data_IF_844238410692
#
_entry.id   IF_844238410692
#
_cell.length_a   1.000
_cell.length_b   1.000
_cell.length_c   1.000
_cell.angle_alpha   90.00
_cell.angle_beta   90.00
_cell.angle_gamma   90.00
#
_symmetry.space_group_name_H-M   'P 1'
#
loop_
_entity.id
_entity.type
_entity.pdbx_description
1 polymer ?
#
# COMPACT_ATOMS: atom_id res chain seq x y z
N UNK A 1 7.50 48.48 -55.55
CA UNK A 1 6.67 47.99 -54.47
C UNK A 1 6.37 46.52 -54.34
N UNK A 2 7.28 46.27 -53.36
CA UNK A 2 7.32 45.18 -53.03
C UNK A 2 5.99 45.01 -51.46
N UNK A 3 5.29 43.67 -51.98
CA UNK A 3 4.04 43.10 -50.78
C UNK A 3 5.00 43.12 -49.65
N UNK A 4 4.13 43.68 -48.85
CA UNK A 4 3.87 43.12 -47.24
C UNK A 4 3.69 41.69 -46.71
N UNK A 5 4.53 40.87 -46.56
CA UNK A 5 4.33 39.84 -46.11
C UNK A 5 3.70 39.76 -44.50
N UNK A 6 3.01 38.91 -43.81
CA UNK A 6 2.23 38.81 -42.94
C UNK A 6 3.29 37.64 -42.42
N UNK A 7 3.49 37.89 -40.97
CA UNK A 7 4.54 36.94 -39.98
C UNK A 7 4.03 37.47 -38.69
N UNK A 8 2.77 36.01 -38.84
CA UNK A 8 2.66 35.57 -37.54
C UNK A 8 3.38 34.54 -36.49
N UNK A 9 3.33 35.29 -35.46
CA UNK A 9 4.32 34.47 -34.91
C UNK A 9 3.40 33.81 -33.82
N UNK A 10 3.21 32.32 -34.17
CA UNK A 10 2.58 31.49 -33.23
C UNK A 10 3.50 30.76 -31.90
N UNK A 11 3.43 31.72 -30.99
CA UNK A 11 4.21 30.92 -29.96
C UNK A 11 3.28 29.73 -29.42
N UNK A 12 3.83 28.33 -29.89
CA UNK A 12 3.26 26.81 -29.10
C UNK A 12 4.12 27.24 -27.77
N UNK A 13 2.93 27.35 -27.47
CA UNK A 13 3.48 26.69 -25.58
C UNK A 13 3.02 25.85 -25.60
N UNK A 14 3.95 24.73 -26.06
CA UNK A 14 3.72 23.04 -25.26
C UNK A 14 3.47 23.01 -24.14
N UNK A 15 2.84 23.17 -22.66
CA UNK A 15 2.56 22.32 -22.03
C UNK A 15 2.88 20.64 -21.99
N UNK A 16 4.30 20.70 -21.71
CA UNK A 16 4.79 19.56 -21.48
C UNK A 16 4.24 19.42 -20.11
N UNK A 17 2.97 18.51 -19.81
CA UNK A 17 2.85 17.74 -18.55
C UNK A 17 3.64 16.60 -18.78
N UNK A 18 4.86 16.93 -18.15
CA UNK A 18 5.65 15.96 -18.02
C UNK A 18 4.65 15.28 -16.38
N UNK A 19 3.75 14.24 -16.96
CA UNK A 19 3.95 12.78 -16.42
C UNK A 19 4.87 12.52 -15.49
N UNK A 20 5.34 13.24 -14.31
CA UNK A 20 6.55 13.47 -13.51
C UNK A 20 6.62 11.77 -13.33
N UNK A 21 7.63 10.56 -13.78
CA UNK A 21 7.47 9.60 -13.28
C UNK A 21 8.21 9.51 -11.78
N UNK A 22 6.92 9.55 -10.61
CA UNK A 22 7.06 9.96 -9.60
C UNK A 22 7.45 8.45 -8.53
N UNK A 23 8.24 8.47 -7.57
CA UNK A 23 8.54 7.65 -6.95
C UNK A 23 7.79 7.65 -5.39
N UNK A 24 6.57 7.56 -5.26
CA UNK A 24 6.22 7.36 -4.05
C UNK A 24 6.13 6.70 -3.32
N UNK A 25 6.72 6.89 -2.04
CA UNK A 25 7.18 6.23 -0.74
C UNK A 25 6.17 6.42 0.49
N UNK A 26 5.61 5.09 0.52
CA UNK A 26 5.11 4.95 1.60
C UNK A 26 5.94 4.36 3.38
N UNK A 27 5.95 5.07 4.13
CA UNK A 27 6.72 4.49 5.40
C UNK A 27 5.69 4.18 6.50
N UNK A 28 5.97 2.77 7.18
CA UNK A 28 4.93 2.53 7.83
C UNK A 28 6.26 2.27 9.00
N UNK A 29 5.61 3.00 10.10
CA UNK A 29 6.80 2.48 11.71
C UNK A 29 6.11 2.57 12.55
N UNK A 30 6.72 1.94 13.57
CA UNK A 30 6.37 1.96 15.03
C UNK A 30 7.36 2.65 15.77
N UNK A 31 6.72 4.28 15.91
CA UNK A 31 7.14 5.47 16.57
C UNK A 31 7.12 6.45 15.98
N UNK A 32 8.07 7.34 15.87
CA UNK A 32 8.01 8.92 15.86
C UNK A 32 9.33 8.64 14.77
N UNK A 33 8.35 9.32 13.20
CA UNK A 33 8.98 9.37 12.16
C UNK A 33 8.85 11.14 11.44
N UNK A 34 10.63 11.62 11.74
CA UNK A 34 11.11 12.46 11.01
C UNK A 34 11.28 12.70 9.79
N UNK A 35 10.74 13.33 8.73
CA UNK A 35 11.16 13.24 7.02
C UNK A 35 11.71 14.55 7.01
N UNK A 36 13.10 14.76 6.19
CA UNK A 36 13.70 15.68 5.49
C UNK A 36 13.92 15.15 4.63
N UNK A 37 13.13 15.46 3.32
CA UNK A 37 13.46 14.99 2.09
C UNK A 37 13.61 13.59 2.07
N UNK A 38 14.73 12.98 0.92
CA UNK A 38 15.08 11.29 1.41
C UNK A 38 15.41 10.97 2.60
N UNK A 39 15.83 11.86 3.57
CA UNK A 39 15.95 11.11 5.08
C UNK A 39 14.84 11.43 6.24
N UNK A 40 14.84 9.78 6.36
CA UNK A 40 13.82 9.56 7.49
C UNK A 40 14.69 9.35 8.69
N UNK A 41 14.26 9.92 9.84
CA UNK A 41 14.67 9.30 11.22
C UNK A 41 13.77 8.95 12.02
N UNK A 42 14.17 7.65 12.65
CA UNK A 42 13.17 7.05 13.27
C UNK A 42 13.39 6.94 14.66
N UNK A 43 12.61 7.20 15.45
CA UNK A 43 12.85 7.39 17.30
C UNK A 43 11.46 5.87 17.51
N UNK A 44 12.59 4.96 17.86
CA UNK A 44 11.41 3.92 17.91
C UNK A 44 10.28 4.12 19.34
N UNK A 45 9.53 3.71 19.17
CA UNK A 45 8.38 3.47 19.96
C UNK A 45 7.05 2.36 19.88
N UNK A 46 6.41 2.69 20.18
CA UNK A 46 4.86 1.38 20.28
C UNK A 46 4.00 2.14 19.42
N UNK A 47 4.32 3.76 19.25
CA UNK A 47 2.88 4.02 18.03
C UNK A 47 2.94 3.91 16.66
N UNK A 48 1.76 3.63 16.03
CA UNK A 48 1.89 3.75 14.51
C UNK A 48 1.86 4.55 14.25
N UNK A 49 2.72 5.07 13.13
CA UNK A 49 2.77 6.31 12.24
C UNK A 49 3.02 5.97 10.86
N UNK A 50 2.62 6.43 10.04
CA UNK A 50 2.14 6.40 8.39
C UNK A 50 2.85 7.72 7.71
N UNK A 51 4.04 8.03 7.23
CA UNK A 51 4.41 9.34 6.47
C UNK A 51 4.26 8.80 4.39
N UNK A 52 4.02 9.62 4.11
CA UNK A 52 4.23 9.48 2.45
C UNK A 52 4.51 10.66 2.01
N UNK A 53 5.80 10.52 0.84
CA UNK A 53 6.36 11.32 0.25
C UNK A 53 6.45 10.74 -1.05
N UNK A 54 6.97 11.53 -1.61
CA UNK A 54 7.38 11.65 -3.24
C UNK A 54 8.91 11.73 -2.87
N UNK A 55 9.54 10.47 -3.36
CA UNK A 55 11.29 10.64 -3.39
C UNK A 55 11.82 11.01 -4.54
N UNK A 56 12.72 12.26 -3.99
CA UNK A 56 13.43 12.51 -5.18
C UNK A 56 14.72 12.22 -5.62
N UNK A 57 15.86 11.56 -5.06
CA UNK A 57 16.98 10.44 -5.31
C UNK A 57 16.19 9.51 -5.63
N UNK A 58 17.47 8.39 -6.26
CA UNK A 58 16.86 7.09 -6.15
C UNK A 58 17.51 6.13 -4.90
N UNK A 59 17.51 7.12 -3.72
CA UNK A 59 18.08 6.19 -2.33
C UNK A 59 17.16 7.34 -0.96
N UNK A 60 16.51 5.91 -0.72
CA UNK A 60 15.89 6.72 0.67
C UNK A 60 16.85 6.17 1.75
N UNK A 61 17.66 7.15 3.03
CA UNK A 61 18.62 6.94 4.26
C UNK A 61 17.35 6.81 5.17
N UNK A 62 17.59 5.77 5.96
CA UNK A 62 16.85 5.82 7.19
C UNK A 62 17.47 5.88 8.20
N UNK A 63 18.00 6.60 9.21
CA UNK A 63 18.02 7.03 10.64
C UNK A 63 17.88 6.33 11.73
N UNK A 64 18.50 5.45 12.69
CA UNK A 64 17.53 4.62 13.77
C UNK A 64 18.52 4.54 14.78
N UNK A 65 18.46 4.54 16.02
CA UNK A 65 19.39 3.91 16.95
C UNK A 65 19.85 2.98 16.74
N UNK A 66 19.52 1.92 15.78
CA UNK A 66 20.49 0.64 15.53
C UNK A 66 21.15 1.05 14.20
N UNK A 67 21.69 2.04 14.05
CA UNK A 67 22.37 2.78 13.29
C UNK A 67 22.04 2.97 11.20
N UNK A 68 22.66 3.42 10.16
CA UNK A 68 21.72 3.86 9.34
C UNK A 68 21.93 2.76 8.69
N UNK A 69 20.53 3.19 7.52
CA UNK A 69 20.41 2.10 5.88
C UNK A 69 19.87 2.75 5.06
N UNK A 70 20.30 2.26 4.17
CA UNK A 70 20.17 3.14 3.00
C UNK A 70 18.91 1.73 1.71
N UNK A 71 18.20 2.30 1.19
CA UNK A 71 16.94 1.80 0.39
C UNK A 71 17.06 2.10 -1.01
N UNK A 72 17.33 1.53 -1.39
CA UNK A 72 16.92 1.84 -3.50
C UNK A 72 15.59 1.76 -3.99
N UNK A 73 15.38 2.86 -3.95
CA UNK A 73 14.14 3.48 -5.18
C UNK A 73 14.76 3.73 -6.72
N UNK A 74 15.28 3.14 -7.59
CA UNK A 74 14.75 3.11 -9.07
C UNK A 74 14.55 3.29 -9.70
N UNK A 75 12.93 2.75 -9.81
CA UNK A 75 12.20 2.67 -10.43
C UNK A 75 11.02 3.89 -9.97
N UNK A 76 10.31 4.27 -10.96
CA UNK A 76 8.94 4.97 -10.72
C UNK A 76 8.14 3.81 -10.19
N UNK A 77 7.27 4.62 -9.22
CA UNK A 77 6.29 3.68 -8.94
C UNK A 77 5.64 3.74 -7.55
N UNK A 78 4.29 3.13 -6.78
CA UNK A 78 4.44 3.18 -5.42
C UNK A 78 5.55 1.93 -4.13
N UNK A 79 6.30 2.77 -3.75
CA UNK A 79 7.08 1.62 -2.68
C UNK A 79 6.34 1.78 -1.16
N UNK A 80 6.11 0.59 -0.84
CA UNK A 80 6.47 0.29 0.67
C UNK A 80 7.79 0.06 1.55
N UNK A 81 8.00 1.08 2.71
CA UNK A 81 9.22 0.58 3.30
C UNK A 81 8.72 0.57 4.91
N UNK A 82 8.75 -0.75 5.31
CA UNK A 82 8.33 -0.89 6.23
C UNK A 82 9.66 -0.55 7.46
N UNK A 83 9.18 0.09 8.50
CA UNK A 83 10.29 0.53 9.78
C UNK A 83 9.38 0.32 11.08
N UNK A 84 8.75 -0.87 10.91
CA UNK A 84 8.36 -1.44 12.19
C UNK A 84 9.15 -3.03 12.42
N UNK A 85 8.59 -3.75 13.35
CA UNK A 85 9.32 -4.92 13.96
C UNK A 85 8.68 -5.64 13.46
N UNK A 86 7.15 -5.81 12.71
CA UNK A 86 6.31 -6.76 12.32
C UNK A 86 6.80 -6.73 11.20
N UNK A 87 6.61 -8.19 10.14
CA UNK A 87 6.35 -8.28 8.69
C UNK A 87 4.91 -8.06 8.59
N UNK A 88 4.70 -6.90 7.49
CA UNK A 88 3.42 -6.59 6.76
C UNK A 88 3.25 -7.27 6.01
N UNK A 89 1.93 -7.69 6.11
CA UNK A 89 1.58 -8.79 4.85
C UNK A 89 0.39 -8.18 4.38
N UNK A 90 0.76 -7.72 3.07
CA UNK A 90 -0.59 -6.76 2.32
C UNK A 90 -1.13 -7.89 0.92
N UNK A 91 -2.18 -7.28 0.39
CA UNK A 91 -2.96 -8.07 -0.70
C UNK A 91 -3.82 -6.43 -1.45
N UNK A 92 -3.80 -7.06 -2.68
CA UNK A 92 -4.50 -6.01 -3.56
C UNK A 92 -6.24 -6.54 -2.97
N UNK A 93 -6.71 -4.93 -3.12
CA UNK A 93 -8.14 -4.77 -2.71
C UNK A 93 -8.68 -4.70 -3.97
N UNK A 94 -9.72 -6.14 -4.77
CA UNK A 94 -10.71 -6.12 -5.80
C UNK A 94 -11.43 -4.93 -5.14
N UNK A 95 -11.55 -3.91 -5.72
CA UNK A 95 -12.56 -2.69 -5.65
C UNK A 95 -13.70 -2.75 -6.69
N UNK A 96 -14.54 -3.46 -6.45
CA UNK A 96 -16.07 -3.39 -7.39
C UNK A 96 -16.78 -2.01 -7.54
N UNK A 97 -16.61 -1.73 -8.54
CA UNK A 97 -17.90 -0.67 -8.55
C UNK A 97 -19.39 -1.57 -8.50
N UNK A 98 -19.42 -2.39 -8.33
CA UNK A 98 -20.58 -3.42 -6.97
C UNK A 98 -20.68 -3.62 -5.92
N UNK A 99 -21.32 -2.93 -5.27
CA UNK A 99 -21.84 -3.46 -4.01
C UNK A 99 -23.61 -4.22 -4.10
N UNK A 100 -23.32 -4.83 -5.21
CA UNK A 100 -24.51 -6.30 -5.12
C UNK A 100 -23.91 -6.94 -3.76
N UNK A 101 -24.64 -6.91 -3.01
CA UNK A 101 -24.76 -7.44 -1.61
C UNK A 101 -23.99 -8.71 -2.07
N UNK A 102 -23.11 -9.15 -1.54
CA UNK A 102 -22.05 -10.46 -1.90
C UNK A 102 -22.33 -11.05 -0.82
N UNK A 103 -23.64 -12.06 -0.59
CA UNK A 103 -23.27 -12.76 0.19
C UNK A 103 -22.21 -13.75 0.57
N UNK A 104 -21.48 -13.49 1.44
CA UNK A 104 -20.17 -14.44 1.68
C UNK A 104 -20.35 -15.44 1.64
N UNK A 105 -20.71 -16.34 1.54
CA UNK A 105 -20.55 -17.95 2.05
C UNK A 105 -19.94 -18.37 2.72
N UNK A 106 -20.19 -19.08 3.69
CA UNK A 106 -19.26 -19.87 4.77
C UNK A 106 -17.53 -20.74 4.22
N UNK A 107 -17.78 -20.98 2.89
CA UNK A 107 -17.09 -21.65 2.47
C UNK A 107 -15.75 -20.50 1.56
N UNK A 108 -16.42 -19.33 1.02
CA UNK A 108 -15.76 -18.11 0.70
C UNK A 108 -15.09 -17.29 1.41
N UNK A 109 -15.70 -17.30 2.92
CA UNK A 109 -15.06 -17.17 4.34
C UNK A 109 -13.37 -17.76 5.04
N UNK A 110 -13.69 -19.24 4.39
CA UNK A 110 -12.31 -20.04 4.68
C UNK A 110 -11.79 -19.83 3.65
N UNK A 111 -11.89 -19.84 2.67
CA UNK A 111 -10.81 -19.97 1.60
C UNK A 111 -10.01 -18.93 1.41
N UNK A 112 -10.83 -16.96 2.32
CA UNK A 112 -9.87 -16.13 2.42
C UNK A 112 -8.90 -16.03 3.21
N UNK A 113 -9.84 -16.84 4.64
CA UNK A 113 -8.83 -17.24 5.56
C UNK A 113 -7.70 -17.93 5.60
N UNK A 114 -7.91 -19.26 4.73
CA UNK A 114 -6.76 -19.62 4.25
C UNK A 114 -5.49 -18.88 3.30
N UNK A 115 -5.98 -18.42 2.49
CA UNK A 115 -5.37 -17.14 1.34
C UNK A 115 -4.46 -16.21 2.88
N UNK A 116 -5.13 -15.68 3.49
CA UNK A 116 -4.63 -15.08 4.63
C UNK A 116 -3.56 -15.58 5.83
N UNK A 117 -4.17 -17.14 5.85
CA UNK A 117 -2.98 -18.10 6.78
C UNK A 117 -1.67 -18.35 5.52
N UNK A 118 -1.66 -18.46 4.45
CA UNK A 118 -0.95 -18.76 3.42
C UNK A 118 0.12 -17.28 3.37
N UNK A 119 -0.71 -16.45 3.62
CA UNK A 119 0.38 -15.28 3.24
C UNK A 119 0.86 -15.01 4.77
N UNK A 120 0.28 -15.18 5.90
CA UNK A 120 1.48 -15.08 7.21
C UNK A 120 2.37 -16.03 7.41
N UNK A 121 2.11 -17.41 6.42
CA UNK A 121 3.33 -18.55 6.25
C UNK A 121 4.70 -17.62 5.12
N UNK A 122 4.07 -16.79 4.63
CA UNK A 122 4.94 -16.21 2.98
C UNK A 122 5.14 -17.60 1.79
N UNK A 123 3.99 -18.21 2.20
CA UNK A 123 3.38 -18.86 1.31
C UNK A 123 2.74 -18.35 0.08
N UNK A 124 2.03 -17.59 -0.02
CA UNK A 124 1.24 -17.03 -1.07
C UNK A 124 1.48 -15.74 -1.31
N UNK A 125 2.62 -14.96 -1.76
CA UNK A 125 3.64 -14.10 -1.85
C UNK A 125 4.03 -14.36 -3.26
N UNK A 126 2.82 -13.30 -4.68
CA UNK A 126 3.40 -13.43 -5.99
C UNK A 126 2.88 -12.31 -6.69
N UNK A 127 3.84 -11.63 -7.25
CA UNK A 127 3.68 -10.31 -8.29
C UNK A 127 2.38 -10.73 -8.89
N UNK A 128 1.83 -11.64 -8.92
CA UNK A 128 1.38 -12.50 -10.04
C UNK A 128 -0.44 -12.40 -9.10
N UNK A 129 -0.46 -12.69 -7.67
CA UNK A 129 -1.57 -12.36 -7.28
C UNK A 129 -1.48 -10.94 -6.54
N UNK A 130 -0.76 -9.96 -6.39
CA UNK A 130 -0.77 -8.76 -6.15
C UNK A 130 -0.44 -8.78 -4.37
N UNK A 131 0.09 -9.85 -3.91
CA UNK A 131 0.54 -10.09 -2.71
C UNK A 131 1.94 -10.10 -2.12
N UNK A 132 2.01 -9.05 -0.62
CA UNK A 132 3.20 -8.79 -0.94
C UNK A 132 3.58 -8.94 0.71
N UNK A 133 4.63 -9.76 0.96
CA UNK A 133 5.51 -9.66 2.36
C UNK A 133 6.22 -8.87 2.48
N UNK A 134 6.14 -8.05 3.26
CA UNK A 134 7.22 -6.86 3.46
C UNK A 134 7.91 -6.77 4.84
N UNK A 135 8.74 -7.52 5.05
CA UNK A 135 9.61 -7.73 6.54
C UNK A 135 10.22 -6.73 6.84
N UNK A 136 10.67 -6.78 8.33
CA UNK A 136 11.34 -5.28 9.21
C UNK A 136 12.54 -4.82 8.43
N UNK A 137 12.48 -3.56 8.58
CA UNK A 137 13.53 -2.65 7.83
C UNK A 137 13.63 -2.92 6.26
N UNK A 138 12.54 -3.44 5.29
CA UNK A 138 12.77 -3.54 4.02
C UNK A 138 11.76 -2.51 3.31
N UNK A 139 12.03 -2.41 2.15
CA UNK A 139 11.17 -1.62 1.44
C UNK A 139 10.68 -2.96 -0.45
N UNK A 140 9.56 -2.34 -0.45
CA UNK A 140 8.98 -3.18 -1.47
C UNK A 140 8.00 -2.41 -2.54
N UNK A 141 8.52 -2.56 -3.99
CA UNK A 141 8.05 -2.00 -5.02
C UNK A 141 6.51 -2.32 -4.97
N UNK A 142 5.72 -1.63 -5.00
CA UNK A 142 4.17 -2.32 -4.70
C UNK A 142 3.46 -2.40 -6.40
N UNK A 143 3.46 -0.93 -6.90
CA UNK A 143 2.80 -1.15 -7.94
C UNK A 143 3.67 0.11 -8.92
N UNK A 144 3.95 0.15 -10.20
CA UNK A 144 4.29 0.94 -10.81
C UNK A 144 2.80 2.20 -11.09
N UNK A 145 1.66 1.88 -10.54
CA UNK A 145 0.88 3.55 -10.44
C UNK A 145 1.25 3.56 -8.97
N UNK A 146 1.71 4.90 -9.13
CA UNK A 146 1.51 6.36 -8.06
C UNK A 146 0.56 6.71 -7.91
N UNK A 147 -0.54 6.64 -8.25
CA UNK A 147 -2.10 6.54 -7.55
C UNK A 147 -2.70 5.73 -7.33
N UNK A 148 -2.71 4.55 -6.91
CA UNK A 148 -2.99 3.52 -5.87
C UNK A 148 -2.42 3.90 -4.76
N UNK A 149 -3.55 3.77 -4.10
CA UNK A 149 -3.73 3.69 -2.32
C UNK A 149 -3.20 2.84 -1.12
N UNK A 150 -2.62 2.60 -0.78
CA UNK A 150 -1.36 2.14 -0.06
C UNK A 150 -2.54 2.16 1.72
N UNK A 151 -3.41 1.11 1.99
CA UNK A 151 -4.27 1.40 2.99
C UNK A 151 -3.53 0.66 4.43
N UNK A 152 -2.57 1.07 5.36
CA UNK A 152 -1.58 0.46 6.27
C UNK A 152 -2.70 -0.09 7.10
N UNK A 153 -1.86 -1.06 8.15
CA UNK A 153 -2.43 -1.37 9.58
C UNK A 153 -3.54 -0.86 10.31
N UNK A 154 -4.43 -1.54 10.57
CA UNK A 154 -5.37 -0.74 11.56
C UNK A 154 -6.45 0.31 11.06
N UNK A 155 -6.12 1.07 9.84
CA UNK A 155 -7.11 1.64 8.57
C UNK A 155 -8.04 0.78 8.45
N UNK A 156 -9.56 1.24 8.33
CA UNK A 156 -10.47 0.57 7.75
C UNK A 156 -10.27 1.42 6.30
N UNK A 157 -10.73 0.24 5.22
CA UNK A 157 -11.12 0.46 3.89
C UNK A 157 -11.88 1.93 3.66
N UNK A 158 -11.85 2.94 3.10
CA UNK A 158 -12.97 3.81 2.95
C UNK A 158 -14.29 2.83 2.22
N UNK A 159 -15.07 3.60 3.02
CA UNK A 159 -16.62 2.98 2.47
C UNK A 159 -17.38 3.11 0.89
N UNK A 160 -16.65 4.21 0.11
CA UNK A 160 -17.01 4.44 -0.90
C UNK A 160 -15.60 4.75 -1.71
N UNK A 161 -15.75 4.15 -2.79
CA UNK A 161 -14.13 4.56 -3.78
C UNK A 161 -14.94 5.67 -4.92
N UNK A 162 -14.82 6.67 -5.55
CA UNK A 162 -15.12 7.38 -6.57
C UNK A 162 -15.30 6.49 -7.64
N UNK A 163 -16.23 5.97 -8.30
CA UNK A 163 -16.58 5.57 -9.08
C UNK A 163 -16.09 5.64 -10.50
N UNK A 164 -15.69 7.05 -10.69
CA UNK A 164 -15.15 7.88 -11.64
C UNK A 164 -14.11 7.79 -12.08
N UNK A 165 -12.69 7.17 -11.11
CA UNK A 165 -11.71 6.75 -11.13
C UNK A 165 -11.53 5.02 -10.87
N UNK A 166 -10.15 4.58 -11.89
CA UNK A 166 -9.55 3.29 -11.63
C UNK A 166 -9.09 3.08 -10.01
N UNK A 167 -9.34 2.90 -9.53
CA UNK A 167 -9.07 2.65 -7.75
C UNK A 167 -7.91 1.26 -8.11
N UNK A 168 -7.11 1.49 -7.12
CA UNK A 168 -6.18 -0.08 -6.92
C UNK A 168 -5.37 0.52 -5.34
N UNK A 169 -6.41 -0.31 -4.65
CA UNK A 169 -6.41 -0.12 -3.30
C UNK A 169 -5.20 -1.49 -2.79
N UNK A 170 -4.23 -1.14 -1.94
CA UNK A 170 -3.72 -2.46 -1.54
C UNK A 170 -4.11 -2.01 0.08
N UNK A 171 -4.35 -3.29 0.77
CA UNK A 171 -4.64 -3.37 2.40
C UNK A 171 -3.15 -3.86 2.90
N UNK A 172 -3.04 -3.46 4.01
CA UNK A 172 -1.60 -4.12 4.30
C UNK A 172 -2.28 -4.44 5.77
N UNK A 173 -1.77 -5.28 6.37
CA UNK A 173 -2.10 -5.93 7.88
C UNK A 173 -0.19 -6.38 8.51
N UNK A 174 -0.40 -6.41 9.74
CA UNK A 174 0.18 -7.02 10.57
C UNK A 174 -0.06 -8.54 11.05
N UNK A 175 1.03 -9.66 11.25
CA UNK A 175 0.79 -10.27 11.63
C UNK A 175 0.19 -10.88 12.81
N UNK A 176 -0.20 -10.07 13.97
CA UNK A 176 -0.69 -9.67 14.79
C UNK A 176 -2.30 -9.54 14.16
N UNK A 177 -2.27 -8.71 13.79
CA UNK A 177 -4.11 -8.58 13.03
C UNK A 177 -4.35 -9.42 11.86
N UNK A 178 -3.46 -9.95 11.55
CA UNK A 178 -4.01 -11.29 10.72
C UNK A 178 -4.20 -12.35 11.39
N UNK A 179 -4.03 -12.33 12.19
CA UNK A 179 -3.83 -13.78 13.36
C UNK A 179 -5.11 -13.15 14.24
N UNK A 180 -5.62 -12.23 14.42
CA UNK A 180 -6.58 -11.88 15.25
C UNK A 180 -7.93 -11.71 14.30
N UNK A 181 -7.36 -11.63 13.18
CA UNK A 181 -9.19 -11.94 12.22
C UNK A 181 -9.07 -13.19 11.98
N UNK A 182 -8.21 -13.86 11.91
CA UNK A 182 -8.48 -15.61 11.66
C UNK A 182 -9.19 -15.96 13.19
N UNK A 183 -8.77 -15.41 13.92
CA UNK A 183 -9.14 -15.93 15.53
C UNK A 183 -11.10 -15.85 15.15
N UNK A 184 -11.20 -14.35 15.01
CA UNK A 184 -12.37 -13.80 15.14
C UNK A 184 -13.64 -14.69 14.28
N UNK A 185 -12.82 -14.54 12.99
CA UNK A 185 -13.69 -15.70 11.93
C UNK A 185 -13.84 -17.05 12.07
N UNK A 186 -12.66 -17.88 13.01
CA UNK A 186 -13.19 -18.94 13.37
C UNK A 186 -13.64 -19.05 14.51
N UNK A 187 -13.96 -18.24 15.26
CA UNK A 187 -14.83 -18.06 17.01
C UNK A 187 -16.27 -17.49 15.89
N UNK A 188 -16.47 -16.80 15.34
CA UNK A 188 -17.84 -16.70 14.79
C UNK A 188 -18.53 -17.69 13.90
N UNK A 189 -17.76 -18.50 13.40
CA UNK A 189 -17.68 -19.77 12.56
C UNK A 189 -18.26 -20.68 13.94
N UNK A 190 -17.35 -21.29 14.97
CA UNK A 190 -17.93 -21.90 15.44
C UNK A 190 -19.09 -21.49 16.85
N UNK A 191 -19.48 -20.69 16.42
CA UNK A 191 -20.32 -20.09 17.35
C UNK A 191 -21.52 -20.20 16.70
N UNK A 192 -21.78 -20.44 15.54
CA UNK A 192 -23.12 -20.84 14.81
C UNK A 192 -23.45 -22.26 14.63
N UNK A 193 -22.35 -23.17 15.48
CA UNK A 193 -23.14 -24.53 15.11
C UNK A 193 -23.73 -24.94 16.28
N UNK A 194 -23.39 -24.39 17.57
CA UNK A 194 -24.16 -23.82 18.83
C UNK A 194 -25.60 -23.66 18.79
N UNK A 195 -26.19 -22.61 17.52
CA UNK A 195 -27.36 -21.94 17.77
C UNK A 195 -28.20 -22.90 16.56
N UNK A 196 -27.73 -23.79 16.32
CA UNK A 196 -28.83 -25.23 15.16
C UNK A 196 -29.20 -26.00 16.06
N UNK A 197 -28.88 -26.30 17.47
CA UNK A 197 -29.28 -27.01 18.39
C UNK A 197 -29.73 -26.69 19.47
N UNK A 198 -31.08 -26.09 19.01
CA UNK A 198 -32.47 -26.26 19.92
C UNK A 198 -33.50 -25.58 19.45
#
# INVERSE_FOLDING_TARGET
MKLYNILYLAIAVSVVACSGESKRVVVMASGKIAQNGDNLTLTPGTTHNEVTFDAESNKITVSSPAGNKEFDVKESGLYLLNLKKDTLAGSYQKTGTDNSQITITEESLWERVDSLSQLLKGQNVSAANKNYSVPPMTITKVTSNTEAQIIGPHRRLPASLDPSKQHEVYKFFTNKEISEIIEKVKKNMSGRDSTKAN
#
